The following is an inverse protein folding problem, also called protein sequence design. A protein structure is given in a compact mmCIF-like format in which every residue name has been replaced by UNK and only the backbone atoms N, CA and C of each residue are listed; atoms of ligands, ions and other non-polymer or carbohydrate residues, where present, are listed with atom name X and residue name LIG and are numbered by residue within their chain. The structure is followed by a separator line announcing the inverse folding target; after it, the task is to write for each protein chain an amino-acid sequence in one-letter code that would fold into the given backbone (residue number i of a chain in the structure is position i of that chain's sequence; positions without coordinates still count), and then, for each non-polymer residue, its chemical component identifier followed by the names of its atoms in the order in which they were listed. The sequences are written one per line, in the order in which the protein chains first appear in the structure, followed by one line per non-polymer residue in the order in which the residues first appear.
data_IF_264498605735
#
_entry.id   IF_264498605735
#
_cell.length_a   1.000
_cell.length_b   1.000
_cell.length_c   1.000
_cell.angle_alpha   90.00
_cell.angle_beta   90.00
_cell.angle_gamma   90.00
#
_symmetry.space_group_name_H-M   'P 1'
#
loop_
_entity.id
_entity.type
_entity.pdbx_description
1 polymer ?
#
# COMPACT_ATOMS: atom_id res chain seq x y z
N UNK A 1 -11.11 31.29 -8.46
CA UNK A 1 -11.77 31.25 -7.26
C UNK A 1 -12.80 30.51 -6.98
N UNK A 2 -13.22 29.46 -7.38
CA UNK A 2 -14.39 28.89 -7.03
C UNK A 2 -14.18 27.23 -7.22
N UNK A 3 -15.25 26.67 -5.82
CA UNK A 3 -15.37 25.77 -5.97
C UNK A 3 -14.51 24.17 -5.21
N UNK A 4 -14.45 24.01 -3.85
CA UNK A 4 -13.82 22.85 -3.16
C UNK A 4 -14.88 23.26 -1.38
N UNK A 5 -15.82 22.41 -1.74
CA UNK A 5 -16.62 22.96 -0.29
C UNK A 5 -18.25 21.67 -0.57
N UNK A 6 -17.79 20.39 -0.98
CA UNK A 6 -18.91 19.73 -0.98
C UNK A 6 -19.11 17.78 -0.45
N UNK A 7 -17.58 17.66 -0.04
CA UNK A 7 -18.20 16.45 0.25
C UNK A 7 -17.86 15.55 1.78
N UNK A 8 -18.58 16.53 2.25
CA UNK A 8 -18.30 16.10 4.13
C UNK A 8 -19.45 15.71 4.74
N UNK A 9 -20.72 15.99 3.80
CA UNK A 9 -22.47 16.22 4.27
C UNK A 9 -22.71 14.45 4.51
N UNK A 10 -22.23 13.80 3.14
CA UNK A 10 -22.91 12.05 2.90
C UNK A 10 -21.85 11.10 4.36
N UNK A 11 -21.05 11.66 4.68
CA UNK A 11 -20.52 10.37 5.70
C UNK A 11 -20.97 10.27 7.41
N UNK A 12 -21.89 12.02 7.50
CA UNK A 12 -22.13 12.36 8.95
C UNK A 12 -23.60 11.22 8.90
N UNK A 13 -24.16 11.54 8.42
CA UNK A 13 -25.45 10.53 8.56
C UNK A 13 -25.31 9.02 9.21
N UNK A 14 -24.80 8.39 8.71
CA UNK A 14 -24.19 6.91 8.60
C UNK A 14 -23.29 6.65 10.00
N UNK A 15 -22.83 7.69 10.20
CA UNK A 15 -21.98 7.48 11.68
C UNK A 15 -22.68 7.57 12.58
N UNK A 16 -23.74 8.85 12.56
CA UNK A 16 -24.21 9.57 13.63
C UNK A 16 -25.59 8.16 13.92
N UNK A 17 -26.29 7.60 12.95
CA UNK A 17 -26.92 6.22 13.33
C UNK A 17 -26.20 5.18 13.86
N UNK A 18 -25.12 4.92 13.70
CA UNK A 18 -24.12 4.11 14.12
C UNK A 18 -23.90 4.47 15.76
N UNK A 19 -24.01 5.65 16.03
CA UNK A 19 -23.35 5.88 17.77
C UNK A 19 -24.69 6.10 17.90
N UNK A 20 -26.13 6.17 17.27
CA UNK A 20 -27.23 6.19 18.27
C UNK A 20 -27.35 3.92 18.68
N UNK A 21 -26.72 3.46 17.57
CA UNK A 21 -27.34 1.90 17.25
C UNK A 21 -26.51 1.82 18.72
N UNK A 22 -25.20 1.70 19.43
CA UNK A 22 -24.50 1.55 19.84
C UNK A 22 -24.55 2.19 20.97
N UNK A 23 -24.96 3.18 21.11
CA UNK A 23 -25.73 3.53 22.74
C UNK A 23 -26.93 2.78 23.41
N UNK A 24 -28.03 2.81 22.29
CA UNK A 24 -29.19 1.67 22.63
C UNK A 24 -28.86 0.80 23.24
N UNK A 25 -27.63 0.04 22.33
CA UNK A 25 -27.56 -1.49 22.63
C UNK A 25 -26.93 -1.43 24.39
N UNK A 26 -25.64 -0.30 24.62
CA UNK A 26 -25.23 -0.04 25.67
C UNK A 26 -26.21 -0.06 26.75
N UNK A 27 -27.59 0.59 26.63
CA UNK A 27 -29.21 0.86 27.39
C UNK A 27 -29.24 -0.29 27.40
N UNK A 28 -29.80 -1.03 26.52
CA UNK A 28 -30.36 -2.71 26.35
C UNK A 28 -29.88 -3.36 27.57
N UNK A 29 -28.11 -3.36 27.51
CA UNK A 29 -27.57 -4.70 27.89
C UNK A 29 -27.60 -3.98 29.50
N UNK A 30 -27.40 -2.97 29.53
CA UNK A 30 -27.15 -2.30 31.26
C UNK A 30 -28.66 -2.88 31.62
N UNK A 31 -30.42 -2.82 30.73
CA UNK A 31 -31.20 -2.75 32.00
C UNK A 31 -31.70 -4.28 31.52
N UNK A 32 -30.82 -5.27 30.81
CA UNK A 32 -31.26 -6.68 31.42
C UNK A 32 -30.35 -7.02 32.40
N UNK A 33 -29.07 -6.60 32.61
CA UNK A 33 -28.27 -6.99 33.42
C UNK A 33 -28.93 -6.17 35.00
N UNK A 34 -29.46 -5.17 35.08
CA UNK A 34 -29.96 -4.73 36.20
C UNK A 34 -31.26 -5.96 36.69
N UNK A 35 -31.61 -6.24 35.95
CA UNK A 35 -33.28 -7.35 35.75
C UNK A 35 -32.90 -8.60 36.68
N UNK A 36 -31.24 -8.76 36.32
CA UNK A 36 -30.46 -10.18 36.81
C UNK A 36 -29.40 -9.55 37.87
N UNK A 37 -29.17 -8.50 38.54
CA UNK A 37 -28.19 -8.08 39.18
C UNK A 37 -27.92 -9.23 40.38
N UNK A 38 -29.04 -9.24 41.12
CA UNK A 38 -28.67 -10.27 42.18
C UNK A 38 -28.18 -11.95 42.17
N UNK A 39 -28.04 -12.45 40.89
CA UNK A 39 -27.88 -13.67 40.17
C UNK A 39 -26.29 -13.46 39.44
N UNK A 40 -25.77 -12.36 39.26
CA UNK A 40 -24.52 -12.27 38.62
C UNK A 40 -24.09 -11.76 39.64
N UNK A 41 -22.72 -12.35 39.74
CA UNK A 41 -21.08 -12.50 40.24
C UNK A 41 -20.48 -10.80 39.22
N UNK A 42 -19.92 -9.70 39.64
CA UNK A 42 -19.53 -8.21 39.42
C UNK A 42 -18.53 -8.34 37.88
N UNK A 43 -17.77 -9.64 37.68
CA UNK A 43 -17.00 -10.26 37.01
C UNK A 43 -18.06 -10.85 35.44
N UNK A 44 -19.05 -10.77 35.75
CA UNK A 44 -19.98 -11.59 34.60
C UNK A 44 -20.96 -10.07 34.11
N UNK A 45 -20.43 -8.87 34.55
CA UNK A 45 -21.30 -7.79 34.43
C UNK A 45 -20.03 -6.80 33.82
N UNK A 46 -19.08 -7.18 34.21
CA UNK A 46 -17.73 -6.48 33.79
C UNK A 46 -17.36 -7.02 32.34
N UNK A 47 -17.81 -7.93 32.18
CA UNK A 47 -17.30 -9.05 30.61
C UNK A 47 -18.22 -8.29 29.76
N UNK A 48 -19.55 -8.50 30.12
CA UNK A 48 -20.77 -7.84 29.12
C UNK A 48 -20.42 -6.43 28.77
N UNK A 49 -19.99 -5.63 29.33
CA UNK A 49 -19.68 -4.33 29.35
C UNK A 49 -18.41 -4.37 28.67
N UNK A 50 -17.97 -4.80 28.68
CA UNK A 50 -16.50 -5.18 27.66
C UNK A 50 -16.71 -5.46 26.67
N UNK A 51 -17.26 -6.59 26.24
CA UNK A 51 -18.27 -7.07 24.92
C UNK A 51 -18.67 -6.07 23.70
N UNK A 52 -19.47 -5.11 24.38
CA UNK A 52 -20.11 -3.84 24.12
C UNK A 52 -19.33 -2.58 23.54
N UNK A 53 -18.32 -2.57 24.54
CA UNK A 53 -17.79 -1.64 23.97
C UNK A 53 -16.44 -1.95 22.86
N UNK A 54 -16.31 -3.11 22.76
CA UNK A 54 -15.66 -3.90 21.84
C UNK A 54 -16.06 -4.02 20.46
N UNK A 55 -17.35 -3.80 20.31
CA UNK A 55 -18.17 -4.22 19.52
C UNK A 55 -18.45 -3.09 18.66
N UNK A 56 -18.61 -2.12 19.40
CA UNK A 56 -18.32 -0.79 19.03
C UNK A 56 -17.37 -0.09 18.87
N UNK A 57 -16.31 -0.10 19.13
CA UNK A 57 -15.12 0.29 18.68
C UNK A 57 -14.92 -0.63 17.39
N UNK A 58 -15.28 -1.60 17.10
CA UNK A 58 -15.40 -2.11 15.69
C UNK A 58 -16.35 -1.82 14.51
N UNK A 59 -17.11 -1.43 14.97
CA UNK A 59 -17.77 -0.87 14.20
C UNK A 59 -17.98 0.85 13.30
N UNK A 60 -17.24 1.49 13.96
CA UNK A 60 -17.24 2.98 14.17
C UNK A 60 -15.52 3.65 14.60
N UNK A 61 -14.59 2.83 14.91
CA UNK A 61 -13.47 3.54 15.29
C UNK A 61 -13.05 4.53 16.44
N UNK A 62 -11.95 4.88 16.44
CA UNK A 62 -11.45 5.02 18.20
C UNK A 62 -12.10 5.99 18.71
N UNK A 63 -13.10 7.25 18.29
CA UNK A 63 -13.72 7.97 18.77
C UNK A 63 -14.81 7.07 19.50
N UNK A 64 -15.48 6.59 18.79
CA UNK A 64 -16.64 5.62 19.81
C UNK A 64 -16.37 5.06 20.35
N UNK A 65 -15.08 4.31 20.41
CA UNK A 65 -15.19 2.92 21.46
C UNK A 65 -14.03 3.64 22.60
N UNK A 66 -13.99 4.85 23.00
CA UNK A 66 -13.32 5.46 23.63
C UNK A 66 -14.60 6.35 24.43
N UNK A 67 -15.65 7.03 23.74
CA UNK A 67 -16.59 7.33 24.44
C UNK A 67 -17.76 6.09 25.15
N UNK A 68 -17.75 4.94 24.66
CA UNK A 68 -18.71 4.03 25.11
C UNK A 68 -17.72 3.04 26.44
N UNK A 69 -15.75 3.43 26.09
CA UNK A 69 -15.90 2.99 27.44
C UNK A 69 -15.61 3.95 29.07
N UNK A 70 -16.06 5.09 28.69
CA UNK A 70 -16.16 6.13 29.13
C UNK A 70 -17.69 6.10 30.27
N UNK A 71 -18.66 5.87 28.73
CA UNK A 71 -20.00 5.69 29.53
C UNK A 71 -20.43 4.63 30.07
N UNK A 72 -19.62 3.36 29.54
CA UNK A 72 -19.88 1.96 30.76
C UNK A 72 -18.98 2.09 32.06
N UNK A 73 -18.03 2.69 31.93
CA UNK A 73 -17.48 3.12 33.40
C UNK A 73 -18.38 3.62 34.26
N UNK A 74 -18.84 4.70 33.64
CA UNK A 74 -19.83 5.59 34.78
C UNK A 74 -21.36 4.96 35.46
N UNK A 75 -22.27 4.27 33.95
CA UNK A 75 -22.76 3.06 34.40
C UNK A 75 -22.36 2.57 35.20
N UNK A 76 -20.95 1.51 35.40
CA UNK A 76 -20.75 0.80 36.27
C UNK A 76 -20.53 1.11 37.31
N UNK A 77 -19.98 2.24 37.53
CA UNK A 77 -19.79 2.54 39.13
C UNK A 77 -20.66 2.76 39.39
N UNK A 78 -21.95 3.85 38.96
CA UNK A 78 -23.07 4.21 39.43
C UNK A 78 -24.29 3.37 39.66
N UNK A 79 -24.29 2.18 39.32
CA UNK A 79 -25.67 1.28 39.09
C UNK A 79 -25.26 -0.18 39.78
N UNK A 80 -23.84 -0.29 39.61
CA UNK A 80 -23.42 -2.03 39.67
C UNK A 80 -22.63 -2.18 41.09
N UNK A 81 -21.73 -0.89 41.83
CA UNK A 81 -21.13 -0.91 42.67
C UNK A 81 -21.94 -0.64 43.81
N UNK A 82 -21.97 -0.92 44.91
CA UNK A 82 -22.06 -0.57 46.08
C UNK A 82 -20.87 0.35 47.08
N UNK A 83 -21.80 1.79 47.35
CA UNK A 83 -23.55 1.80 47.40
C UNK A 83 -23.84 2.43 46.47
N UNK A 84 -25.31 1.99 45.76
CA UNK A 84 -25.54 2.20 44.93
C UNK A 84 -26.29 3.73 44.48
N UNK A 85 -26.05 4.16 43.56
CA UNK A 85 -26.59 5.15 43.28
C UNK A 85 -25.74 6.41 43.06
N UNK A 86 -24.30 6.42 43.99
CA UNK A 86 -23.57 7.26 44.50
C UNK A 86 -22.13 6.79 43.30
N UNK A 87 -21.25 8.31 42.94
CA UNK A 87 -19.99 7.79 42.47
C UNK A 87 -19.04 7.75 44.00
N UNK A 88 -19.21 7.57 44.93
CA UNK A 88 -17.93 7.21 45.89
C UNK A 88 -17.76 5.81 46.14
N UNK A 89 -16.89 5.53 45.94
CA UNK A 89 -16.12 4.29 45.88
C UNK A 89 -16.00 3.71 47.47
N UNK A 90 -16.63 2.91 48.06
CA UNK A 90 -16.30 2.74 49.71
C UNK A 90 -15.46 1.27 49.74
N UNK A 91 -15.58 0.78 48.79
CA UNK A 91 -14.62 -0.63 49.08
C UNK A 91 -13.14 -0.64 48.23
N UNK A 92 -12.32 -1.01 48.88
CA UNK A 92 -10.99 -0.61 48.69
C UNK A 92 -10.38 -1.69 47.22
N UNK A 93 -11.33 -2.44 47.15
CA UNK A 93 -11.23 -3.70 45.99
C UNK A 93 -12.23 -3.50 44.31
N UNK A 94 -13.36 -2.62 45.12
CA UNK A 94 -13.87 -1.81 43.60
C UNK A 94 -12.99 -1.08 43.13
N UNK A 95 -12.24 -0.28 43.42
CA UNK A 95 -11.44 0.39 42.46
C UNK A 95 -10.20 0.39 41.77
N UNK A 96 -10.03 -1.35 42.21
CA UNK A 96 -9.07 -2.07 41.67
C UNK A 96 -9.83 -2.44 40.33
N UNK A 97 -10.91 -2.87 40.43
CA UNK A 97 -11.96 -3.49 39.06
C UNK A 97 -12.28 -2.62 38.09
N UNK A 98 -12.33 -0.78 38.78
CA UNK A 98 -12.79 -0.12 37.80
C UNK A 98 -11.59 0.86 37.14
N UNK A 99 -10.79 0.57 37.77
CA UNK A 99 -9.22 0.78 37.11
C UNK A 99 -8.91 -0.21 35.44
N UNK A 100 -8.62 -1.56 36.04
CA UNK A 100 -8.58 -2.60 35.60
C UNK A 100 -9.67 -2.80 33.90
N UNK A 101 -10.64 -2.32 34.71
CA UNK A 101 -11.48 -2.71 33.29
C UNK A 101 -11.62 -1.35 32.84
N UNK A 102 -11.44 -0.29 32.64
CA UNK A 102 -10.92 1.20 32.09
C UNK A 102 -9.45 0.86 31.24
N UNK A 103 -8.92 0.15 31.87
CA UNK A 103 -7.30 0.06 31.33
C UNK A 103 -7.54 -0.96 30.00
N UNK A 104 -8.50 -2.15 30.86
CA UNK A 104 -8.67 -3.11 29.22
C UNK A 104 -9.33 -2.93 28.45
N UNK A 105 -10.71 -1.60 29.08
CA UNK A 105 -11.35 -1.23 27.45
C UNK A 105 -10.64 -0.61 26.52
N UNK A 106 -9.44 0.20 27.29
CA UNK A 106 -8.66 1.67 26.45
C UNK A 106 -8.18 0.88 25.43
N UNK A 107 -7.18 -0.28 25.82
CA UNK A 107 -6.60 -1.49 25.60
C UNK A 107 -7.21 -2.11 24.99
N UNK A 108 -8.52 -2.31 24.50
CA UNK A 108 -8.96 -3.69 23.83
C UNK A 108 -9.23 -2.63 22.99
N UNK A 109 -10.33 -1.42 23.17
CA UNK A 109 -10.46 -0.17 21.82
C UNK A 109 -9.04 0.02 20.95
N UNK A 110 -8.22 0.09 21.86
CA UNK A 110 -6.21 0.63 20.84
C UNK A 110 -5.96 -0.45 20.57
N UNK A 111 -6.06 -1.78 20.73
CA UNK A 111 -5.42 -2.66 20.05
C UNK A 111 -6.34 -3.10 18.86
N UNK A 112 -7.79 -3.18 18.71
CA UNK A 112 -9.04 -3.18 18.11
C UNK A 112 -8.81 -2.49 16.58
N UNK A 113 -8.42 -0.62 16.86
CA UNK A 113 -8.32 0.40 15.82
C UNK A 113 -6.95 -0.14 14.95
N UNK A 114 -5.62 -0.25 16.02
CA UNK A 114 -5.03 -0.86 14.89
C UNK A 114 -4.59 -1.97 14.17
N UNK A 115 -5.40 -2.94 14.55
CA UNK A 115 -5.42 -4.05 13.86
C UNK A 115 -6.65 -3.74 12.37
N UNK A 116 -7.77 -2.76 12.71
CA UNK A 116 -8.67 -2.42 11.36
C UNK A 116 -8.07 -0.95 10.62
N UNK A 117 -6.96 -0.40 11.22
CA UNK A 117 -6.47 1.24 10.50
C UNK A 117 -5.90 0.11 9.22
N UNK A 118 -5.09 -0.97 9.40
CA UNK A 118 -4.57 -1.90 8.63
C UNK A 118 -4.97 -2.27 7.31
N UNK A 119 -6.20 -2.57 7.59
CA UNK A 119 -7.14 -3.30 6.60
C UNK A 119 -8.32 -1.98 5.61
N UNK A 120 -8.36 -1.21 6.40
CA UNK A 120 -8.97 -0.10 5.53
C UNK A 120 -8.18 0.62 4.72
N UNK A 121 -7.04 0.92 4.96
CA UNK A 121 -5.44 1.47 4.16
C UNK A 121 -5.51 0.74 2.55
N UNK A 122 -5.55 -0.81 3.31
CA UNK A 122 -5.54 -1.96 2.18
C UNK A 122 -6.77 -2.43 1.01
N UNK A 123 -7.93 -1.88 1.32
CA UNK A 123 -9.33 -1.62 1.34
C UNK A 123 -9.43 -0.69 0.36
N UNK A 124 -8.80 0.54 0.59
CA UNK A 124 -9.31 1.58 -0.02
C UNK A 124 -8.27 1.70 -1.58
N UNK A 125 -6.87 0.99 -1.13
CA UNK A 125 -6.40 0.90 -2.57
C UNK A 125 -6.75 0.03 -3.46
N UNK A 126 -7.44 -1.00 -2.97
CA UNK A 126 -8.14 -2.28 -3.53
C UNK A 126 -9.39 -2.00 -5.08
N UNK A 127 -10.30 -1.17 -3.84
CA UNK A 127 -11.40 -0.68 -4.45
C UNK A 127 -11.73 0.27 -5.18
N UNK A 128 -10.75 1.25 -5.15
CA UNK A 128 -10.46 2.46 -6.33
C UNK A 128 -9.79 1.69 -7.45
N UNK A 129 -8.76 0.23 -7.41
CA UNK A 129 -8.07 0.09 -8.55
C UNK A 129 -9.00 -1.17 -9.01
N UNK A 130 -9.81 -1.40 -8.29
CA UNK A 130 -10.95 -1.93 -9.26
C UNK A 130 -12.07 -1.85 -10.24
N UNK A 131 -12.59 -0.73 -9.92
CA UNK A 131 -12.78 0.19 -10.98
C UNK A 131 -12.53 0.71 -12.30
N UNK A 132 -11.12 1.05 -11.86
CA UNK A 132 -9.92 1.46 -13.03
C UNK A 132 -9.55 -0.13 -13.69
N UNK A 133 -9.73 -1.47 -13.33
CA UNK A 133 -9.13 -2.37 -13.77
C UNK A 133 -10.16 -2.95 -14.62
N UNK A 134 -11.72 -2.65 -14.19
CA UNK A 134 -13.09 -3.41 -14.77
C UNK A 134 -13.32 -2.64 -16.11
N UNK A 135 -12.91 -1.29 -15.84
CA UNK A 135 -13.14 -0.45 -16.98
C UNK A 135 -11.90 -0.21 -17.98
N UNK A 136 -10.88 -0.80 -17.80
CA UNK A 136 -9.72 -1.11 -18.61
C UNK A 136 -9.43 -2.64 -18.90
N UNK A 137 -9.87 -3.35 -18.81
CA UNK A 137 -9.84 -4.60 -18.74
C UNK A 137 -10.38 -5.26 -20.45
N UNK A 138 -11.21 -4.31 -20.73
CA UNK A 138 -11.54 -4.40 -22.30
C UNK A 138 -10.63 -3.95 -23.59
N UNK A 139 -9.81 -3.66 -23.45
CA UNK A 139 -9.38 -2.36 -24.64
C UNK A 139 -7.46 -2.72 -24.59
N UNK A 140 -6.29 -3.15 -23.16
CA UNK A 140 -5.73 -2.77 -23.30
C UNK A 140 -3.98 -3.97 -24.01
N UNK A 141 -3.47 -3.64 -25.14
CA UNK A 141 -2.12 -3.93 -25.38
C UNK A 141 -1.15 -3.43 -24.17
N UNK A 142 0.11 -4.24 -24.55
CA UNK A 142 1.15 -3.71 -24.13
C UNK A 142 1.75 -2.07 -23.91
N UNK A 143 1.40 -1.50 -24.74
CA UNK A 143 1.68 -0.61 -24.84
C UNK A 143 0.57 0.72 -24.54
N UNK A 144 -0.38 0.56 -23.83
CA UNK A 144 -0.91 1.47 -22.59
C UNK A 144 0.25 1.62 -21.23
N UNK A 145 0.15 0.24 -20.82
CA UNK A 145 1.08 0.04 -19.75
C UNK A 145 2.21 1.02 -19.68
N UNK A 146 3.12 0.91 -20.83
CA UNK A 146 4.00 2.08 -21.05
C UNK A 146 3.94 3.40 -20.86
N UNK A 147 2.63 3.61 -21.71
CA UNK A 147 2.04 5.34 -21.53
C UNK A 147 1.78 5.72 -20.33
N UNK A 148 1.03 4.40 -19.33
CA UNK A 148 0.96 4.70 -18.12
C UNK A 148 2.08 4.86 -16.84
N UNK A 149 3.29 4.43 -17.27
CA UNK A 149 4.65 4.64 -16.42
C UNK A 149 5.24 5.84 -17.14
N UNK A 150 4.88 6.14 -18.66
CA UNK A 150 5.30 7.43 -19.23
C UNK A 150 4.81 8.83 -18.33
N UNK A 151 3.47 8.72 -18.04
CA UNK A 151 2.80 9.42 -17.65
C UNK A 151 3.24 9.63 -16.07
N UNK A 152 3.22 8.48 -15.31
CA UNK A 152 3.95 8.57 -14.07
C UNK A 152 4.82 9.06 -13.82
N UNK A 153 5.93 9.02 -14.82
CA UNK A 153 7.50 9.47 -14.86
C UNK A 153 7.32 11.20 -15.00
N UNK A 154 6.17 11.54 -15.44
CA UNK A 154 6.26 12.81 -16.15
C UNK A 154 5.61 13.89 -14.82
N UNK A 155 4.74 12.77 -13.97
CA UNK A 155 4.08 13.70 -12.94
C UNK A 155 5.14 13.82 -11.69
N UNK A 156 6.09 12.75 -11.91
CA UNK A 156 7.39 12.65 -10.86
C UNK A 156 7.94 13.61 -11.20
N UNK A 157 8.44 13.87 -12.31
CA UNK A 157 9.16 14.67 -13.23
C UNK A 157 8.87 16.39 -12.56
N UNK A 158 7.72 16.66 -12.94
CA UNK A 158 7.65 18.06 -12.82
C UNK A 158 7.01 18.29 -11.05
N UNK A 159 6.50 17.09 -10.11
CA UNK A 159 6.21 17.61 -8.80
C UNK A 159 7.46 17.76 -8.12
N UNK A 160 8.48 16.90 -8.90
CA UNK A 160 9.81 17.46 -8.05
C UNK A 160 10.78 18.01 -7.98
N UNK A 161 10.33 18.96 -9.86
CA UNK A 161 11.40 19.84 -9.90
C UNK A 161 12.50 19.38 -10.67
N UNK A 162 12.73 18.55 -10.99
CA UNK A 162 13.88 17.25 -11.26
C UNK A 162 14.15 17.51 -12.76
N UNK A 163 15.64 17.76 -13.26
CA UNK A 163 15.37 17.29 -15.00
C UNK A 163 14.93 15.86 -15.56
N UNK A 164 15.25 14.87 -14.48
CA UNK A 164 14.77 13.79 -15.62
C UNK A 164 14.55 12.83 -14.51
N UNK A 165 13.38 11.63 -15.08
CA UNK A 165 12.79 10.74 -14.24
C UNK A 165 12.84 9.87 -15.50
N UNK A 166 13.20 8.66 -14.74
CA UNK A 166 12.94 6.73 -15.29
C UNK A 166 12.72 5.65 -14.92
N UNK A 167 11.76 5.12 -15.09
CA UNK A 167 11.42 3.55 -14.61
C UNK A 167 12.32 2.48 -15.49
N UNK A 168 13.13 2.20 -15.37
CA UNK A 168 13.94 0.92 -15.14
C UNK A 168 13.41 -0.32 -14.81
N UNK A 169 13.38 -1.05 -15.27
CA UNK A 169 12.67 -3.18 -15.69
C UNK A 169 13.98 -3.72 -16.13
N UNK A 170 14.21 -4.85 -15.40
CA UNK A 170 14.63 -5.80 -16.31
C UNK A 170 13.95 -6.23 -17.92
N UNK A 171 14.50 -6.54 -18.90
CA UNK A 171 14.47 -7.03 -19.99
C UNK A 171 14.82 -7.25 -20.66
N UNK A 172 14.80 -8.42 -21.60
CA UNK A 172 15.27 -9.52 -22.17
C UNK A 172 16.02 -10.46 -22.12
N UNK A 173 16.66 -11.46 -22.53
CA UNK A 173 17.65 -12.62 -22.35
C UNK A 173 18.78 -12.83 -23.09
N UNK A 174 19.88 -12.02 -22.12
CA UNK A 174 20.09 -12.22 -20.59
C UNK A 174 19.52 -11.16 -20.14
N UNK A 175 18.79 -10.65 -18.86
CA UNK A 175 18.22 -9.63 -18.11
C UNK A 175 19.25 -8.28 -18.04
N UNK A 176 19.08 -7.45 -18.79
CA UNK A 176 19.21 -6.00 -18.47
C UNK A 176 18.16 -5.50 -18.24
N UNK A 177 18.88 -3.88 -17.62
CA UNK A 177 18.35 -2.84 -16.73
C UNK A 177 18.04 -2.27 -18.07
N UNK A 178 16.46 -2.18 -18.50
CA UNK A 178 16.32 -0.79 -19.30
C UNK A 178 14.80 0.26 -19.21
N UNK A 179 15.32 1.30 -19.52
CA UNK A 179 14.34 2.42 -19.31
C UNK A 179 12.66 1.66 -20.36
N UNK A 180 11.41 2.03 -19.33
CA UNK A 180 10.61 1.32 -19.88
C UNK A 180 9.64 2.59 -20.10
N UNK A 181 10.07 3.77 -19.21
CA UNK A 181 9.77 5.31 -19.07
C UNK A 181 11.08 6.00 -18.61
N UNK A 182 11.06 7.07 -19.94
CA UNK A 182 11.58 8.16 -19.52
C UNK A 182 10.78 9.50 -19.70
N UNK A 183 10.91 10.40 -18.22
CA UNK A 183 10.23 11.98 -18.39
C UNK A 183 11.37 12.78 -18.42
N UNK A 184 11.07 13.60 -18.86
CA UNK A 184 12.36 14.55 -19.14
C UNK A 184 13.50 14.47 -19.91
N UNK A 185 14.43 14.99 -19.88
CA UNK A 185 15.85 14.87 -21.19
C UNK A 185 17.31 14.83 -19.98
N UNK A 186 17.85 13.69 -19.82
CA UNK A 186 19.27 14.51 -18.89
C UNK A 186 20.14 15.32 -19.40
N UNK A 187 20.19 15.87 -18.66
CA UNK A 187 21.15 17.15 -18.95
C UNK A 187 22.35 16.83 -20.29
N UNK A 188 22.62 15.51 -20.34
CA UNK A 188 23.71 14.63 -21.65
C UNK A 188 23.22 14.87 -22.84
N UNK A 189 21.91 15.03 -23.94
CA UNK A 189 22.02 15.22 -25.25
C UNK A 189 22.49 16.23 -25.60
N UNK A 190 23.59 16.66 -25.65
CA UNK A 190 25.07 17.54 -26.33
C UNK A 190 25.60 17.94 -25.42
N UNK A 191 26.76 17.12 -25.92
CA UNK A 191 28.32 17.94 -25.70
C UNK A 191 29.52 17.16 -24.13
N UNK A 192 30.35 16.55 -24.59
CA UNK A 192 31.87 16.41 -24.23
C UNK A 192 31.37 15.01 -23.60
N UNK A 193 32.55 13.79 -24.20
CA UNK A 193 31.74 12.35 -24.31
C UNK A 193 33.06 11.54 -23.50
N UNK A 194 33.96 12.31 -22.94
CA UNK A 194 35.04 11.62 -22.35
C UNK A 194 34.88 11.55 -21.12
N UNK A 195 34.28 12.64 -20.06
CA UNK A 195 34.27 12.20 -18.83
C UNK A 195 33.17 12.16 -18.40
N UNK A 196 31.98 12.20 -19.15
CA UNK A 196 30.60 11.47 -19.04
C UNK A 196 30.31 9.95 -18.79
N UNK A 197 31.46 9.08 -19.24
CA UNK A 197 30.98 7.91 -19.41
C UNK A 197 31.27 6.76 -18.09
N UNK A 198 32.15 7.50 -17.53
CA UNK A 198 32.19 6.93 -16.70
C UNK A 198 31.25 7.57 -15.19
N UNK A 199 30.80 8.35 -15.55
CA UNK A 199 29.20 8.57 -14.52
C UNK A 199 28.04 7.74 -14.83
N UNK A 200 28.09 7.54 -15.94
CA UNK A 200 26.86 6.91 -16.26
C UNK A 200 27.37 5.29 -16.42
N UNK A 201 28.57 4.86 -16.02
CA UNK A 201 28.87 3.57 -15.26
C UNK A 201 28.68 3.49 -13.97
N UNK A 202 28.98 4.74 -13.37
CA UNK A 202 28.62 4.02 -12.04
C UNK A 202 27.13 4.31 -11.60
N UNK A 203 25.86 5.21 -12.09
CA UNK A 203 25.12 5.45 -11.85
C UNK A 203 24.21 3.94 -12.82
N UNK A 204 24.60 3.37 -13.55
CA UNK A 204 23.82 2.36 -13.84
C UNK A 204 24.49 0.69 -13.08
N UNK A 205 25.94 0.68 -12.58
CA UNK A 205 25.98 0.00 -11.47
C UNK A 205 25.33 0.05 -10.27
N UNK A 206 24.96 1.02 -9.85
CA UNK A 206 24.18 1.35 -8.77
C UNK A 206 22.49 1.00 -9.11
N UNK A 207 22.17 1.03 -10.08
CA UNK A 207 20.65 0.77 -10.60
C UNK A 207 20.83 -0.65 -10.91
N UNK A 208 21.85 -1.27 -10.99
CA UNK A 208 22.00 -2.80 -11.10
C UNK A 208 22.00 -3.40 -9.36
N UNK A 209 22.66 -2.68 -8.65
CA UNK A 209 22.81 -3.07 -7.57
C UNK A 209 21.24 -2.67 -6.02
N UNK A 210 20.85 -2.05 -6.90
CA UNK A 210 19.39 -1.48 -6.46
C UNK A 210 18.60 -2.63 -7.02
N UNK A 211 18.02 -2.96 -7.84
CA UNK A 211 18.02 -3.97 -8.53
C UNK A 211 17.70 -5.12 -7.86
N UNK A 212 18.72 -5.80 -7.70
CA UNK A 212 19.29 -6.82 -6.82
C UNK A 212 18.96 -7.13 -5.39
N UNK A 213 19.84 -5.66 -4.53
CA UNK A 213 19.84 -5.50 -3.29
C UNK A 213 18.23 -5.59 -2.70
N UNK A 214 17.16 -4.66 -3.29
CA UNK A 214 15.58 -4.22 -2.84
C UNK A 214 16.48 -2.91 -1.67
N UNK A 215 17.47 -2.15 -1.78
CA UNK A 215 17.49 -1.14 -1.02
C UNK A 215 17.56 -0.25 -2.28
N UNK A 216 17.57 1.32 -1.60
CA UNK A 216 17.91 2.77 -1.75
C UNK A 216 19.36 2.95 -2.28
N UNK A 217 19.57 3.72 -3.25
CA UNK A 217 21.44 4.27 -3.63
C UNK A 217 20.83 5.82 -4.27
N UNK A 218 21.87 6.52 -4.11
CA UNK A 218 22.31 8.08 -4.40
C UNK A 218 23.55 8.23 -4.90
N UNK A 219 23.90 8.47 -5.88
CA UNK A 219 25.26 9.61 -5.82
C UNK A 219 24.96 10.82 -5.59
N UNK A 220 26.15 11.47 -5.05
CA UNK A 220 26.07 12.80 -4.88
C UNK A 220 26.44 14.30 -5.34
N UNK A 221 26.74 15.10 -5.58
CA UNK A 221 27.30 15.96 -6.62
C UNK A 221 29.12 16.08 -6.43
N UNK A 222 29.66 15.89 -5.56
CA UNK A 222 30.65 14.97 -5.32
C UNK A 222 31.32 13.77 -6.29
N UNK A 223 30.67 13.36 -6.79
CA UNK A 223 30.74 11.72 -7.35
C UNK A 223 30.46 10.83 -6.69
N UNK A 224 30.53 10.78 -5.43
CA UNK A 224 30.25 9.80 -4.20
C UNK A 224 28.95 8.79 -4.36
N UNK A 225 28.46 7.78 -4.59
CA UNK A 225 27.75 7.23 -4.36
C UNK A 225 27.54 6.45 -3.03
N UNK A 226 26.25 6.25 -2.70
CA UNK A 226 25.70 6.30 -1.42
C UNK A 226 24.85 4.77 -1.77
N UNK A 227 24.88 4.15 -0.65
CA UNK A 227 24.25 2.52 -0.61
C UNK A 227 23.21 2.52 0.86
N UNK A 228 21.75 2.45 0.85
CA UNK A 228 21.27 2.23 1.92
C UNK A 228 21.05 0.87 2.26
N UNK A 229 20.34 0.67 3.31
CA UNK A 229 20.29 -0.62 3.61
C UNK A 229 18.70 -1.29 3.94
N UNK A 230 18.73 -2.80 3.25
CA UNK A 230 17.49 -3.30 3.40
C UNK A 230 16.50 -2.98 4.17
N UNK A 231 16.68 -2.59 5.36
CA UNK A 231 15.59 -2.61 6.62
C UNK A 231 15.04 -1.18 6.25
N UNK A 232 15.76 0.03 5.99
CA UNK A 232 15.18 1.24 5.13
C UNK A 232 13.57 1.68 3.92
N UNK A 233 13.88 0.43 3.52
CA UNK A 233 13.13 0.26 2.56
C UNK A 233 11.97 0.59 2.36
N UNK A 234 11.32 0.84 3.75
CA UNK A 234 9.72 1.59 3.97
C UNK A 234 9.65 3.16 4.26
N UNK A 235 10.92 3.52 4.49
CA UNK A 235 11.21 4.96 4.33
C UNK A 235 12.70 5.20 3.27
N UNK A 236 12.15 5.23 2.09
CA UNK A 236 13.32 4.67 1.46
C UNK A 236 13.29 6.28 0.66
N UNK A 237 12.90 7.64 1.48
CA UNK A 237 13.34 8.85 1.07
C UNK A 237 13.28 9.77 2.93
N UNK A 238 13.30 9.13 3.82
CA UNK A 238 14.03 9.30 5.02
C UNK A 238 15.69 9.60 5.21
N UNK A 239 15.74 9.06 4.74
CA UNK A 239 17.35 9.35 4.78
C UNK A 239 18.30 10.39 3.92
N UNK A 240 17.41 11.63 3.47
CA UNK A 240 18.34 12.45 2.95
C UNK A 240 18.34 13.42 3.92
N UNK A 241 17.36 13.83 4.71
CA UNK A 241 17.68 14.63 5.70
C UNK A 241 19.15 14.78 6.73
N UNK A 242 20.00 13.85 6.04
CA UNK A 242 21.31 13.66 7.79
C UNK A 242 22.52 13.74 6.29
N UNK A 243 22.54 13.57 4.50
CA UNK A 243 23.49 13.56 4.00
C UNK A 243 23.88 14.26 2.89
N UNK A 244 24.08 15.45 2.42
CA UNK A 244 24.81 16.00 1.62
C UNK A 244 23.73 16.48 0.29
N UNK A 245 24.34 17.16 -0.45
CA UNK A 245 24.02 17.60 -1.94
C UNK A 245 23.74 16.52 -2.54
N UNK A 246 22.08 15.64 -2.82
CA UNK A 246 22.33 14.58 -3.61
C UNK A 246 22.28 15.28 -5.11
N UNK A 247 22.62 14.32 -6.41
CA UNK A 247 22.59 14.81 -7.84
C UNK A 247 21.52 13.34 -8.62
N UNK A 248 21.46 12.19 -8.14
CA UNK A 248 20.85 11.23 -8.76
C UNK A 248 20.25 10.62 -7.52
N UNK A 249 19.17 10.25 -7.36
CA UNK A 249 18.02 9.05 -6.84
C UNK A 249 17.92 7.62 -7.41
N UNK A 250 18.08 6.77 -6.79
CA UNK A 250 17.76 5.34 -7.26
C UNK A 250 17.19 4.68 -5.87
N UNK A 251 15.56 4.55 -6.23
CA UNK A 251 14.96 3.65 -5.47
C UNK A 251 14.28 2.59 -5.98
N UNK A 252 14.31 1.68 -4.78
CA UNK A 252 13.56 0.11 -5.73
C UNK A 252 12.16 0.18 -5.54
N UNK A 253 11.74 -0.37 -6.67
CA UNK A 253 10.54 -0.41 -7.02
C UNK A 253 10.23 -2.12 -6.67
N UNK A 254 9.45 -1.86 -5.64
CA UNK A 254 8.86 -3.15 -5.12
C UNK A 254 7.28 -3.28 -4.63
N UNK A 255 6.87 -5.01 -5.36
CA UNK A 255 5.86 -6.01 -5.48
C UNK A 255 6.06 -6.59 -4.30
N UNK A 256 4.81 -6.65 -3.44
CA UNK A 256 5.21 -8.07 -2.14
C UNK A 256 7.07 -8.49 -2.02
N UNK A 257 7.48 -7.70 -1.87
CA UNK A 257 9.00 -7.86 -1.22
C UNK A 257 9.63 -8.17 -2.14
N UNK A 258 9.38 -7.90 -3.79
CA UNK A 258 10.43 -8.29 -4.88
C UNK A 258 10.72 -6.91 -5.35
N UNK A 259 11.62 -6.93 -5.68
CA UNK A 259 12.07 -5.78 -6.93
C UNK A 259 11.80 -6.02 -8.32
N UNK A 260 10.90 -5.17 -8.96
CA UNK A 260 10.38 -5.93 -9.89
C UNK A 260 10.47 -4.38 -11.23
N UNK A 261 11.65 -3.29 -10.40
CA UNK A 261 12.54 -1.99 -10.93
C UNK A 261 12.72 -1.18 -10.46
N UNK A 262 13.73 -0.33 -11.02
CA UNK A 262 14.17 0.62 -10.41
C UNK A 262 13.84 2.04 -10.83
N UNK A 263 13.11 2.55 -9.87
CA UNK A 263 13.10 4.73 -10.21
C UNK A 263 14.66 5.21 -9.76
N UNK A 264 15.08 5.80 -11.00
CA UNK A 264 15.89 6.86 -11.64
C UNK A 264 15.15 8.61 -11.32
N UNK A 265 15.46 9.20 -10.60
CA UNK A 265 15.85 10.78 -10.60
C UNK A 265 17.39 11.27 -10.54
N UNK A 266 16.52 12.20 -11.62
CA UNK A 266 18.59 12.82 -11.14
C UNK A 266 18.15 14.70 -12.30
N UNK A 267 19.06 15.61 -11.58
CA UNK A 267 18.55 16.79 -11.17
C UNK A 267 19.99 17.59 -11.19
N UNK A 268 20.42 18.51 -11.93
CA UNK A 268 22.22 19.42 -11.93
C UNK A 268 21.77 19.90 -10.96
N UNK A 269 20.97 20.20 -9.45
CA UNK A 269 21.05 20.88 -8.34
C UNK A 269 20.61 20.01 -7.60
N UNK A 270 21.27 20.08 -6.37
CA UNK A 270 20.21 18.97 -5.00
C UNK A 270 19.75 18.88 -5.13
N UNK A 271 19.05 17.38 -5.03
CA UNK A 271 17.48 17.52 -4.94
C UNK A 271 17.28 17.46 -3.43
N UNK A 272 15.96 17.97 -3.11
CA UNK A 272 14.69 18.20 -1.79
C UNK A 272 14.15 17.70 -2.35
N UNK A 273 13.56 16.65 -0.73
CA UNK A 273 12.64 16.16 -1.02
C UNK A 273 11.69 16.40 0.73
N UNK A 274 10.86 17.56 0.77
CA UNK A 274 10.26 17.96 2.10
C UNK A 274 9.26 16.74 2.05
N UNK A 275 8.54 16.31 3.26
CA UNK A 275 7.75 15.17 3.66
C UNK A 275 6.27 15.28 3.36
N UNK A 276 6.07 16.22 2.33
CA UNK A 276 5.22 16.13 1.32
C UNK A 276 5.27 15.32 0.15
N UNK A 277 6.49 16.04 -0.62
CA UNK A 277 7.01 15.54 -2.14
C UNK A 277 7.85 13.88 -1.78
N UNK A 278 8.04 13.37 -0.09
CA UNK A 278 8.62 12.06 0.04
C UNK A 278 7.24 11.16 0.27
N UNK A 279 6.55 11.74 0.96
CA UNK A 279 4.84 10.76 0.73
C UNK A 279 4.27 10.65 -0.78
N UNK A 280 4.46 11.72 -1.19
CA UNK A 280 4.05 11.58 -2.85
C UNK A 280 4.87 10.79 -3.90
N UNK A 281 6.57 10.98 -3.42
CA UNK A 281 6.64 10.17 -4.57
C UNK A 281 7.22 8.79 -3.67
N UNK A 282 6.72 7.97 -2.74
CA UNK A 282 6.39 7.01 -2.11
C UNK A 282 5.10 6.16 -2.84
N UNK A 283 4.17 7.21 -2.68
CA UNK A 283 2.67 7.18 -3.40
C UNK A 283 2.90 6.34 -4.71
N UNK A 284 3.36 7.49 -5.32
CA UNK A 284 3.60 7.08 -7.17
C UNK A 284 4.84 5.92 -7.54
N UNK A 285 5.83 6.04 -6.47
CA UNK A 285 6.93 4.67 -6.94
C UNK A 285 5.91 3.12 -6.70
N UNK A 286 4.87 3.39 -5.28
CA UNK A 286 3.87 2.12 -5.95
C UNK A 286 2.86 2.08 -6.93
N UNK A 287 2.45 2.69 -7.55
CA UNK A 287 1.70 2.56 -8.64
C UNK A 287 3.03 2.54 -9.74
N UNK A 288 4.21 2.90 -10.12
CA UNK A 288 5.25 2.62 -10.76
C UNK A 288 5.31 1.31 -10.54
N UNK A 289 5.50 0.61 -9.44
CA UNK A 289 6.47 -1.28 -9.41
C UNK A 289 5.23 -1.75 -10.13
N UNK A 290 3.49 -1.40 -9.85
CA UNK A 290 2.72 -2.17 -10.20
C UNK A 290 2.45 -2.20 -11.68
N UNK A 291 2.75 -1.08 -12.49
CA UNK A 291 2.55 -0.58 -13.62
C UNK A 291 3.83 -1.32 -14.52
N UNK A 292 4.84 -1.57 -13.87
CA UNK A 292 6.33 -2.62 -14.19
C UNK A 292 6.04 -3.80 -14.23
N UNK A 293 5.49 -4.31 -13.07
CA UNK A 293 5.01 -5.56 -12.88
C UNK A 293 3.62 -5.93 -14.01
N UNK A 294 3.01 -5.34 -14.33
CA UNK A 294 2.05 -4.96 -15.25
C UNK A 294 2.64 -5.49 -16.41
N UNK A 295 3.31 -4.74 -16.95
CA UNK A 295 4.23 -4.51 -18.62
C UNK A 295 4.85 -6.09 -18.12
N UNK A 296 5.12 -6.70 -17.29
CA UNK A 296 6.06 -7.68 -17.21
C UNK A 296 4.98 -9.23 -17.34
N UNK A 297 3.85 -9.07 -16.93
CA UNK A 297 2.99 -10.01 -16.75
C UNK A 297 2.04 -10.42 -18.41
N UNK A 298 2.30 -8.91 -18.62
CA UNK A 298 1.68 -9.05 -20.45
C UNK A 298 2.65 -9.63 -21.03
N UNK A 299 3.94 -8.94 -21.14
CA UNK A 299 4.76 -9.97 -22.07
C UNK A 299 4.93 -10.86 -21.57
N UNK A 300 4.89 -11.75 -19.92
CA UNK A 300 4.98 -13.17 -19.91
C UNK A 300 3.92 -13.86 -20.34
N UNK A 301 2.89 -13.35 -20.85
CA UNK A 301 1.33 -14.10 -21.38
C UNK A 301 1.54 -13.82 -22.65
N UNK A 302 2.32 -13.11 -23.63
CA UNK A 302 2.11 -13.02 -24.84
C UNK A 302 3.20 -13.99 -25.33
N UNK A 303 4.64 -14.26 -24.62
CA UNK A 303 5.36 -15.17 -24.94
C UNK A 303 4.87 -16.47 -24.76
N UNK A 304 3.95 -16.80 -23.89
CA UNK A 304 3.43 -17.94 -23.54
C UNK A 304 2.47 -18.77 -24.46
N UNK A 305 1.40 -17.27 -24.89
CA UNK A 305 0.91 -17.87 -26.00
C UNK A 305 1.09 -17.29 -27.68
N UNK A 306 2.47 -17.14 -27.92
CA UNK A 306 3.30 -17.74 -29.43
C UNK A 306 3.63 -18.86 -29.25
N UNK A 307 4.12 -19.13 -27.82
CA UNK A 307 4.82 -20.60 -28.05
C UNK A 307 3.25 -21.75 -27.96
N UNK A 308 2.50 -21.54 -27.71
CA UNK A 308 1.47 -21.95 -28.03
C UNK A 308 0.71 -21.81 -29.32
N UNK A 309 0.41 -21.28 -29.97
CA UNK A 309 0.35 -21.05 -31.16
C UNK A 309 1.47 -22.30 -31.81
N UNK A 310 2.25 -21.96 -32.26
CA UNK A 310 3.35 -22.72 -32.99
C UNK A 310 3.68 -24.13 -32.28
N UNK A 311 3.28 -24.57 -31.55
CA UNK A 311 3.16 -26.09 -31.19
C UNK A 311 1.63 -26.44 -31.93
N UNK A 312 0.75 -25.73 -31.67
CA UNK A 312 -0.56 -26.66 -31.99
C UNK A 312 -0.20 -26.09 -33.96
N UNK A 313 0.67 -25.16 -34.61
CA UNK A 313 0.56 -24.96 -35.99
C UNK A 313 1.66 -26.72 -36.27
N UNK A 314 2.74 -26.56 -34.88
CA UNK A 314 3.44 -27.81 -35.77
C UNK A 314 2.10 -29.12 -35.43
N UNK A 315 1.93 -29.47 -34.45
CA UNK A 315 0.78 -30.22 -34.30
C UNK A 315 -0.32 -30.62 -35.46
N UNK A 316 -0.86 -29.78 -35.53
CA UNK A 316 -1.31 -29.36 -36.87
C UNK A 316 -0.90 -30.06 -38.46
N UNK A 317 0.40 -29.22 -38.58
CA UNK A 317 1.32 -30.18 -39.89
C UNK A 317 1.81 -31.35 -39.62
N UNK A 318 2.18 -31.95 -38.81
CA UNK A 318 2.40 -33.67 -38.28
C UNK A 318 1.00 -33.81 -38.56
N UNK A 319 -0.07 -33.73 -38.15
CA UNK A 319 -1.28 -34.32 -38.26
C UNK A 319 -1.70 -34.68 -39.88
N UNK A 320 -1.31 -33.51 -40.56
CA UNK A 320 -1.58 -33.26 -42.08
C UNK A 320 -1.11 -34.26 -42.77
N UNK A 321 0.49 -33.82 -42.56
CA UNK A 321 1.60 -34.65 -43.30
C UNK A 321 1.20 -36.33 -42.97
N UNK A 322 1.05 -36.68 -41.88
CA UNK A 322 0.78 -38.10 -41.14
C UNK A 322 -0.30 -38.89 -42.23
N UNK A 323 -1.07 -38.03 -42.11
CA UNK A 323 -2.06 -38.88 -43.09
C UNK A 323 -2.55 -38.89 -44.13
N UNK A 324 -1.64 -37.61 -44.83
CA UNK A 324 -1.42 -37.98 -46.53
C UNK A 324 -0.38 -39.50 -47.09
N UNK A 325 0.37 -39.29 -45.73
CA UNK A 325 1.09 -40.23 -46.08
C UNK A 325 0.50 -41.74 -45.89
N UNK A 326 -0.32 -41.58 -45.15
CA UNK A 326 -1.05 -42.86 -44.42
C UNK A 326 -2.07 -43.62 -45.74
N UNK A 327 -2.70 -42.46 -46.49
CA UNK A 327 -3.85 -42.61 -47.43
C UNK A 327 -3.27 -43.76 -49.06
N UNK A 328 -1.49 -43.61 -48.93
CA UNK A 328 -1.20 -43.86 -50.86
C UNK A 328 -1.02 -45.01 -50.16
N UNK A 329 -0.49 -45.30 -49.00
CA UNK A 329 -0.25 -46.70 -48.78
C UNK A 329 -0.55 -48.14 -48.63
N UNK A 330 -2.17 -47.52 -48.77
CA UNK A 330 -3.22 -48.43 -48.51
C UNK A 330 -3.98 -48.97 -49.85
N UNK A 331 -3.58 -48.01 -50.87
CA UNK A 331 -4.51 -48.33 -52.56
C UNK A 331 -2.81 -49.21 -52.97
N UNK A 332 -2.00 -49.83 -52.68
CA UNK A 332 -1.00 -50.33 -53.23
C UNK A 332 -0.86 -51.76 -52.29
N UNK A 333 -2.40 -52.56 -53.46
CA UNK A 333 -2.32 -54.27 -52.73
C UNK A 333 -2.91 -54.70 -54.02
#
# INVERSE_FOLDING_TARGET
MYGLASGRAVDGHRQWFTWIFWLAVLVSITLVLLTFRDRLDKAHITLAYLLVVLGGSAASGRALGLTLAGVAFLLFNYLFLPPYHTLVIADPLDWLVLVAFLVTGIVAAELLNRVQERAEIARARAVEVDRFATLGAETLSAGRAEDALLGIAEVMRSTLGVDCCEILAERGTPARLTALARAGVSADSGIARDTHQKEDETVASLATWVATHGAPAAERMDGTAWVGTPSESGDVMGWQTERGEIRVLLAPLMVRERTVGVLRVAHARPITLDPAKRQFLSALSYYAALGVERVRLVAEAERAEAFRQADALKSQLIGTVSHDLRTPLTTIK
#
